data_IF_967235110834
#
_entry.id   IF_967235110834
#
_cell.length_a   1.000
_cell.length_b   1.000
_cell.length_c   1.000
_cell.angle_alpha   90.00
_cell.angle_beta   90.00
_cell.angle_gamma   90.00
#
_symmetry.space_group_name_H-M   'P 1'
#
loop_
_entity.id
_entity.type
_entity.pdbx_description
1 polymer ?
#
# COMPACT_ATOMS: atom_id res chain seq x y z
N UNK A 1 69.60 46.41 -4.75
CA UNK A 1 70.17 47.05 -5.95
C UNK A 1 69.17 48.19 -5.65
N UNK A 2 69.49 49.59 -4.86
CA UNK A 2 68.99 50.78 -4.74
C UNK A 2 68.70 51.45 -5.97
N UNK A 3 67.42 50.89 -6.56
CA UNK A 3 66.60 51.56 -7.67
C UNK A 3 66.55 53.19 -7.42
N UNK A 4 66.57 53.90 -8.48
CA UNK A 4 66.36 55.47 -8.12
C UNK A 4 64.61 55.89 -7.66
N UNK A 5 64.57 56.12 -6.34
CA UNK A 5 63.19 56.22 -5.92
C UNK A 5 62.40 57.78 -6.26
N UNK A 6 63.05 58.19 -7.56
CA UNK A 6 62.30 59.25 -7.82
C UNK A 6 62.17 59.77 -9.25
N UNK A 7 61.10 60.37 -9.62
CA UNK A 7 61.08 60.43 -11.15
C UNK A 7 61.62 61.49 -11.41
N UNK A 8 61.94 61.24 -12.83
CA UNK A 8 62.82 62.37 -13.78
C UNK A 8 62.02 64.33 -13.64
N UNK A 9 62.70 65.04 -13.67
CA UNK A 9 62.79 66.54 -13.66
C UNK A 9 62.28 67.06 -15.53
N UNK A 10 62.36 66.65 -16.45
CA UNK A 10 62.08 66.45 -17.57
C UNK A 10 61.27 65.90 -18.37
N UNK A 11 60.67 64.87 -17.84
CA UNK A 11 59.44 63.65 -17.83
C UNK A 11 58.18 63.99 -16.92
N UNK A 12 57.52 64.07 -17.39
CA UNK A 12 56.27 64.46 -16.67
C UNK A 12 55.17 63.12 -16.46
N UNK A 13 55.46 62.72 -17.05
CA UNK A 13 54.63 61.10 -16.83
C UNK A 13 56.08 59.77 -17.14
N UNK A 14 56.20 59.41 -15.94
CA UNK A 14 57.61 58.46 -15.78
C UNK A 14 57.39 57.21 -15.85
N UNK A 15 56.06 56.37 -16.13
CA UNK A 15 55.70 55.70 -16.31
C UNK A 15 55.07 55.47 -17.79
N UNK A 16 54.38 56.24 -18.37
CA UNK A 16 54.55 56.33 -19.73
C UNK A 16 52.85 55.84 -19.95
N UNK A 17 51.83 55.90 -18.28
CA UNK A 17 50.30 55.39 -18.65
C UNK A 17 49.74 56.46 -18.79
N UNK A 18 50.01 57.34 -19.10
CA UNK A 18 49.38 58.85 -19.87
C UNK A 18 48.34 59.60 -18.30
N UNK A 19 48.99 59.57 -17.23
CA UNK A 19 49.23 60.74 -16.12
C UNK A 19 50.10 61.05 -16.23
N UNK A 20 49.87 62.54 -15.26
CA UNK A 20 51.21 63.36 -15.23
C UNK A 20 51.46 63.13 -13.64
N UNK A 21 53.03 62.65 -13.40
CA UNK A 21 53.60 62.44 -12.17
C UNK A 21 53.13 63.16 -10.41
N UNK A 22 52.72 64.43 -11.16
CA UNK A 22 52.11 65.70 -10.49
C UNK A 22 51.08 65.28 -10.09
N UNK A 23 49.73 64.57 -10.91
CA UNK A 23 48.49 64.31 -11.05
C UNK A 23 48.44 63.37 -10.25
N UNK A 24 49.49 62.05 -9.87
CA UNK A 24 49.42 61.40 -9.52
C UNK A 24 49.88 61.08 -8.07
N UNK A 25 50.85 62.13 -7.44
CA UNK A 25 51.14 62.02 -6.43
C UNK A 25 50.39 63.08 -5.62
N UNK A 26 50.02 64.17 -6.19
CA UNK A 26 49.08 65.45 -5.53
C UNK A 26 47.49 65.09 -5.06
N UNK A 27 46.76 64.17 -6.32
CA UNK A 27 44.97 63.91 -6.44
C UNK A 27 45.48 62.89 -6.32
N UNK A 28 45.66 61.61 -7.10
CA UNK A 28 45.34 59.76 -6.56
C UNK A 28 46.37 59.11 -5.72
N UNK A 29 47.48 60.05 -5.36
CA UNK A 29 47.93 58.91 -4.52
C UNK A 29 48.81 57.56 -5.04
N UNK A 30 48.70 57.42 -6.24
CA UNK A 30 49.10 56.25 -6.84
C UNK A 30 50.79 56.70 -6.96
N UNK A 31 51.36 55.46 -7.94
CA UNK A 31 52.78 55.79 -8.00
C UNK A 31 53.03 55.75 -9.41
N UNK A 32 54.04 57.06 -9.23
CA UNK A 32 54.27 57.59 -10.74
C UNK A 32 55.17 56.92 -11.61
N UNK A 33 55.93 55.47 -11.09
CA UNK A 33 56.50 54.77 -11.49
C UNK A 33 55.92 53.44 -12.14
N UNK A 34 55.02 53.05 -11.65
CA UNK A 34 54.26 52.08 -11.77
C UNK A 34 52.92 52.32 -12.69
N UNK A 35 52.19 51.37 -13.66
CA UNK A 35 51.62 51.83 -14.80
C UNK A 35 50.13 51.55 -13.86
N UNK A 36 50.23 50.36 -13.07
CA UNK A 36 49.22 49.57 -12.37
C UNK A 36 49.83 49.82 -10.78
N UNK A 37 49.17 50.45 -9.89
CA UNK A 37 49.57 50.51 -8.53
C UNK A 37 49.10 49.81 -7.61
N UNK A 38 48.42 49.42 -7.79
CA UNK A 38 47.58 48.49 -6.84
C UNK A 38 47.52 46.91 -7.52
N UNK A 39 48.13 46.81 -8.96
CA UNK A 39 48.60 45.21 -9.34
C UNK A 39 47.01 44.47 -9.53
N UNK A 40 45.93 45.39 -9.88
CA UNK A 40 44.92 44.99 -10.18
C UNK A 40 44.06 44.37 -11.83
N UNK A 41 45.10 44.90 -12.55
CA UNK A 41 45.33 44.79 -14.13
C UNK A 41 44.70 45.92 -15.11
N UNK A 42 44.21 46.65 -14.12
CA UNK A 42 43.62 48.50 -14.66
C UNK A 42 44.95 49.17 -14.61
N UNK A 43 44.90 50.21 -15.39
CA UNK A 43 46.46 50.96 -15.45
C UNK A 43 45.30 52.54 -14.32
N UNK A 44 46.47 53.17 -13.73
CA UNK A 44 45.99 54.09 -13.10
C UNK A 44 45.27 55.09 -14.00
N UNK A 45 45.62 55.38 -14.98
CA UNK A 45 44.79 56.33 -15.96
C UNK A 45 43.68 55.97 -16.61
N UNK A 46 43.82 54.75 -16.58
CA UNK A 46 42.23 54.11 -17.36
C UNK A 46 41.31 54.27 -15.67
N UNK A 47 41.50 53.69 -14.84
CA UNK A 47 40.14 54.05 -13.46
C UNK A 47 39.85 55.12 -13.62
N UNK A 48 40.92 56.51 -13.22
CA UNK A 48 40.61 57.80 -13.22
C UNK A 48 39.85 58.06 -14.44
N UNK A 49 40.10 57.84 -15.82
CA UNK A 49 39.19 58.36 -16.88
C UNK A 49 38.26 57.59 -17.57
N UNK A 50 38.29 56.21 -17.01
CA UNK A 50 37.05 55.80 -17.10
C UNK A 50 36.20 55.34 -16.31
N UNK A 51 35.29 56.52 -15.58
CA UNK A 51 34.43 56.62 -14.60
C UNK A 51 32.50 56.34 -15.16
N UNK A 52 32.68 54.87 -15.62
CA UNK A 52 31.09 54.14 -16.58
C UNK A 52 30.89 53.46 -15.43
N UNK A 53 31.04 53.17 -14.27
CA UNK A 53 30.68 52.11 -13.14
C UNK A 53 29.61 52.41 -11.99
N UNK A 54 29.28 51.57 -11.46
CA UNK A 54 27.89 51.63 -10.81
C UNK A 54 26.53 52.09 -11.64
N UNK A 55 25.46 51.82 -10.63
CA UNK A 55 24.16 51.87 -11.08
C UNK A 55 23.95 52.79 -12.08
N UNK A 56 24.06 54.24 -11.57
CA UNK A 56 24.52 55.58 -12.38
C UNK A 56 25.77 55.79 -13.26
N UNK A 57 26.17 54.78 -13.85
CA UNK A 57 27.45 54.85 -14.82
C UNK A 57 28.13 56.19 -14.52
N UNK A 58 28.58 56.71 -13.48
CA UNK A 58 29.67 57.34 -13.55
C UNK A 58 30.54 57.44 -12.26
N UNK A 59 31.02 56.31 -11.47
CA UNK A 59 31.79 55.94 -10.97
C UNK A 59 32.92 55.32 -11.31
N UNK A 60 33.81 55.92 -10.66
CA UNK A 60 35.04 55.15 -11.10
C UNK A 60 35.88 54.23 -9.99
N UNK A 61 36.78 53.24 -10.76
CA UNK A 61 37.58 52.70 -9.49
C UNK A 61 38.50 53.25 -9.24
N UNK A 62 39.93 52.92 -8.27
CA UNK A 62 40.73 53.70 -7.56
C UNK A 62 42.07 52.79 -7.47
N UNK A 63 43.33 53.66 -8.24
CA UNK A 63 44.22 53.39 -8.83
C UNK A 63 45.57 53.12 -7.32
N UNK A 64 44.71 52.82 -6.51
CA UNK A 64 45.31 52.38 -4.89
C UNK A 64 44.32 51.11 -4.04
N UNK A 65 43.13 50.82 -4.55
CA UNK A 65 42.75 49.44 -4.08
C UNK A 65 41.82 48.73 -5.30
N UNK A 66 42.48 47.89 -5.02
CA UNK A 66 42.10 46.93 -5.72
C UNK A 66 41.03 46.24 -6.04
N UNK A 67 40.38 46.29 -5.22
CA UNK A 67 38.87 45.29 -5.06
C UNK A 67 38.11 46.78 -4.65
N UNK A 68 37.11 47.26 -5.87
CA UNK A 68 36.21 48.37 -5.30
C UNK A 68 35.67 48.60 -4.41
N UNK A 69 34.10 47.94 -4.28
CA UNK A 69 33.46 47.52 -4.09
C UNK A 69 33.44 46.61 -2.61
N UNK A 70 34.41 45.37 -2.63
CA UNK A 70 34.90 44.82 -1.54
C UNK A 70 34.42 43.28 -1.76
N UNK A 71 33.67 42.78 -2.95
CA UNK A 71 33.18 41.99 -2.73
C UNK A 71 34.50 39.93 -2.78
N UNK A 72 35.45 40.20 -2.95
CA UNK A 72 36.61 39.53 -3.35
C UNK A 72 37.34 39.66 -4.36
N UNK A 73 36.29 40.19 -5.98
CA UNK A 73 37.20 40.27 -7.12
C UNK A 73 37.48 41.40 -7.37
N UNK A 74 39.05 41.66 -8.26
CA UNK A 74 39.75 42.60 -8.42
C UNK A 74 39.32 43.15 -9.51
N UNK A 75 39.46 44.87 -9.36
CA UNK A 75 39.06 45.45 -10.51
C UNK A 75 38.80 45.00 -12.03
N UNK A 76 40.43 44.63 -12.29
CA UNK A 76 40.68 44.10 -13.42
C UNK A 76 40.12 42.89 -14.00
N UNK A 77 40.10 41.88 -12.77
CA UNK A 77 39.70 40.87 -13.05
C UNK A 77 37.64 41.03 -13.20
N UNK A 78 36.94 41.19 -12.51
CA UNK A 78 35.79 42.26 -13.23
C UNK A 78 35.39 42.65 -14.28
N UNK A 79 36.28 43.45 -14.74
CA UNK A 79 36.06 43.70 -16.51
C UNK A 79 36.34 42.09 -16.94
N UNK A 80 37.45 41.30 -16.86
CA UNK A 80 37.61 40.20 -17.27
C UNK A 80 36.29 38.78 -17.94
N UNK A 81 35.42 38.99 -16.79
CA UNK A 81 34.09 38.72 -16.04
C UNK A 81 33.07 38.90 -16.86
N UNK A 82 32.89 40.25 -16.88
CA UNK A 82 31.63 41.18 -17.29
C UNK A 82 31.17 41.53 -16.56
N UNK A 83 31.41 41.69 -14.86
CA UNK A 83 30.76 42.07 -13.91
C UNK A 83 31.07 43.89 -13.71
N UNK A 84 30.40 44.54 -12.96
CA UNK A 84 30.69 45.96 -12.53
C UNK A 84 31.45 46.16 -11.35
N UNK A 85 32.70 46.64 -11.35
CA UNK A 85 33.49 46.95 -10.24
C UNK A 85 33.24 48.23 -8.86
N UNK A 86 32.08 48.40 -9.19
CA UNK A 86 31.28 49.04 -8.40
C UNK A 86 29.80 48.26 -7.40
N UNK A 87 29.55 46.71 -8.20
CA UNK A 87 28.67 45.93 -8.02
C UNK A 87 28.74 45.15 -7.22
N UNK A 88 29.00 44.83 -5.60
CA UNK A 88 29.09 43.41 -5.55
C UNK A 88 28.35 42.38 -5.77
N UNK A 89 27.23 42.32 -6.82
CA UNK A 89 25.99 41.46 -6.91
C UNK A 89 25.72 41.43 -7.89
N UNK A 90 26.32 41.59 -8.94
CA UNK A 90 26.32 42.22 -10.67
C UNK A 90 24.66 41.88 -11.64
N UNK A 91 24.21 41.15 -10.18
CA UNK A 91 22.68 40.07 -11.33
C UNK A 91 21.72 40.22 -10.27
N UNK A 92 22.18 40.77 -8.51
CA UNK A 92 20.73 41.07 -7.42
C UNK A 92 19.98 39.76 -7.15
N UNK A 93 21.26 38.47 -7.76
CA UNK A 93 20.54 37.51 -7.06
C UNK A 93 20.49 37.21 -5.37
N UNK A 94 21.13 37.98 -5.19
CA UNK A 94 21.97 37.50 -3.77
C UNK A 94 23.28 36.87 -3.43
N UNK A 95 24.06 36.22 -4.11
CA UNK A 95 25.12 35.74 -4.66
C UNK A 95 26.65 36.34 -4.92
N UNK A 96 27.18 36.96 -4.31
CA UNK A 96 28.61 38.19 -4.86
C UNK A 96 29.36 37.23 -5.97
N UNK A 97 29.70 38.37 -7.31
CA UNK A 97 30.04 37.79 -7.83
C UNK A 97 31.60 37.04 -8.06
N UNK A 98 32.47 37.15 -6.99
CA UNK A 98 33.43 36.65 -6.70
C UNK A 98 32.61 35.11 -5.91
N UNK A 99 31.92 35.19 -5.60
CA UNK A 99 31.73 33.52 -4.96
C UNK A 99 30.92 32.38 -6.14
N UNK A 100 30.45 33.31 -7.19
CA UNK A 100 29.75 32.46 -8.25
C UNK A 100 30.58 32.56 -9.35
N UNK A 101 31.98 32.84 -9.18
CA UNK A 101 33.31 32.80 -9.86
C UNK A 101 34.16 31.14 -9.64
N UNK A 102 34.00 31.43 -7.94
CA UNK A 102 34.99 30.58 -7.42
C UNK A 102 34.37 28.92 -6.82
N UNK A 103 32.94 29.38 -6.72
CA UNK A 103 31.74 27.69 -5.66
C UNK A 103 31.68 27.19 -7.28
N UNK A 104 32.23 26.66 -8.02
CA UNK A 104 32.11 25.57 -8.94
C UNK A 104 31.39 24.17 -8.68
N UNK A 105 30.74 24.06 -7.50
CA UNK A 105 30.31 23.12 -6.84
C UNK A 105 28.62 22.09 -7.35
N UNK A 106 28.04 23.14 -8.17
CA UNK A 106 26.53 22.58 -9.00
C UNK A 106 26.67 21.81 -10.37
N UNK A 107 25.47 21.74 -10.52
CA UNK A 107 25.43 20.59 -11.75
C UNK A 107 25.51 19.37 -11.57
N UNK A 108 25.45 18.52 -12.05
CA UNK A 108 25.36 16.59 -12.14
C UNK A 108 26.49 16.53 -11.76
N UNK A 109 27.66 17.07 -12.12
CA UNK A 109 29.05 16.42 -12.32
C UNK A 109 29.77 17.39 -11.00
N UNK A 110 29.00 18.40 -10.21
CA UNK A 110 29.89 19.23 -9.29
C UNK A 110 30.59 20.01 -9.69
N UNK A 111 30.78 20.66 -10.90
CA UNK A 111 31.58 21.70 -11.55
C UNK A 111 31.41 22.56 -12.22
N UNK A 112 30.13 23.08 -12.31
CA UNK A 112 29.38 24.00 -12.55
C UNK A 112 29.30 24.98 -11.47
N UNK A 113 29.68 26.67 -12.20
CA UNK A 113 29.17 27.36 -11.29
C UNK A 113 28.26 28.46 -11.73
N UNK A 114 27.47 29.28 -11.13
CA UNK A 114 26.24 30.31 -11.01
C UNK A 114 26.79 31.34 -12.05
N UNK A 115 26.07 32.06 -12.80
CA UNK A 115 26.20 33.18 -13.74
C UNK A 115 26.57 34.64 -13.04
N UNK A 116 27.38 35.14 -13.01
CA UNK A 116 27.63 36.41 -12.18
C UNK A 116 26.86 37.99 -12.74
N UNK A 117 25.75 37.64 -14.10
CA UNK A 117 25.34 38.24 -15.10
C UNK A 117 24.11 37.35 -15.03
N UNK A 118 23.81 36.87 -14.57
CA UNK A 118 22.16 36.20 -14.94
C UNK A 118 21.83 35.49 -13.73
N UNK A 119 21.02 36.22 -13.01
CA UNK A 119 20.19 35.60 -11.89
C UNK A 119 19.42 34.70 -11.75
N UNK A 120 19.21 33.58 -12.38
CA UNK A 120 18.52 32.35 -13.31
C UNK A 120 19.07 31.46 -14.11
N UNK A 121 20.16 30.96 -13.60
CA UNK A 121 20.87 30.42 -14.62
C UNK A 121 21.00 29.24 -15.61
N UNK A 122 20.12 28.33 -14.56
CA UNK A 122 19.40 27.26 -15.52
C UNK A 122 18.36 27.36 -16.26
N UNK A 123 17.67 28.55 -15.84
CA UNK A 123 16.28 29.42 -16.67
C UNK A 123 15.22 28.32 -16.01
N UNK A 124 15.25 28.04 -14.73
CA UNK A 124 13.76 27.16 -14.39
C UNK A 124 13.20 28.06 -13.57
N UNK A 125 13.16 29.30 -13.42
CA UNK A 125 12.15 30.30 -13.08
C UNK A 125 12.44 30.70 -11.20
N UNK A 126 13.24 29.91 -11.10
CA UNK A 126 14.18 30.19 -9.16
C UNK A 126 15.45 30.72 -9.43
N UNK A 127 15.77 32.24 -8.93
CA UNK A 127 17.30 32.73 -8.63
C UNK A 127 18.32 31.85 -7.98
N UNK A 128 18.99 31.75 -8.21
CA UNK A 128 20.17 30.72 -8.26
C UNK A 128 20.44 31.05 -6.30
N UNK A 129 20.54 32.49 -6.39
CA UNK A 129 20.88 33.00 -4.41
C UNK A 129 19.61 32.50 -3.89
N UNK A 130 18.78 32.46 -4.40
CA UNK A 130 17.45 31.80 -3.36
C UNK A 130 17.41 30.17 -3.13
N UNK A 131 18.32 29.29 -4.21
CA UNK A 131 18.13 27.73 -4.00
C UNK A 131 19.64 27.60 -3.07
N UNK A 132 20.55 28.16 -3.27
CA UNK A 132 21.82 28.25 -2.64
C UNK A 132 21.44 28.61 -0.90
N UNK A 133 20.97 29.92 -0.61
CA UNK A 133 20.92 30.54 0.18
C UNK A 133 19.40 30.12 1.14
N UNK A 134 18.12 30.14 0.58
CA UNK A 134 17.04 30.20 0.81
C UNK A 134 16.41 28.04 0.65
N UNK A 135 17.39 27.67 0.28
CA UNK A 135 16.83 26.67 0.45
C UNK A 135 15.26 26.10 -0.32
N UNK A 136 15.41 26.29 -1.37
CA UNK A 136 14.66 25.66 -2.83
C UNK A 136 14.58 24.42 -3.22
N UNK A 137 15.61 23.61 -2.14
CA UNK A 137 15.84 21.97 -2.13
C UNK A 137 16.18 21.66 -3.75
N UNK A 138 16.43 22.90 -5.04
CA UNK A 138 17.29 22.32 -6.39
C UNK A 138 18.66 22.75 -6.08
N UNK A 139 18.91 22.62 -7.26
CA UNK A 139 20.15 22.93 -8.03
C UNK A 139 19.96 24.17 -8.75
N UNK A 140 20.97 24.65 -8.39
CA UNK A 140 20.92 26.52 -9.45
C UNK A 140 21.41 26.26 -10.78
N UNK A 141 22.23 24.97 -10.87
CA UNK A 141 22.49 24.42 -12.91
C UNK A 141 21.56 23.46 -13.25
N UNK A 142 20.41 22.79 -12.89
CA UNK A 142 20.06 21.63 -12.94
C UNK A 142 18.34 22.15 -12.56
N UNK A 143 17.53 22.37 -14.03
CA UNK A 143 16.47 22.36 -14.13
C UNK A 143 15.33 21.46 -13.74
N UNK A 144 16.22 20.27 -13.06
CA UNK A 144 15.06 19.21 -12.88
C UNK A 144 15.67 18.29 -12.08
N UNK A 145 16.26 18.77 -10.58
CA UNK A 145 16.90 18.48 -9.59
C UNK A 145 17.22 16.79 -8.90
N UNK A 146 16.04 16.35 -9.44
CA UNK A 146 16.00 14.52 -9.06
C UNK A 146 15.21 14.16 -9.95
N UNK A 147 15.41 14.45 -11.51
CA UNK A 147 15.07 14.05 -12.79
C UNK A 147 13.79 13.26 -13.07
N UNK A 148 12.92 13.89 -12.12
CA UNK A 148 11.50 13.21 -12.08
C UNK A 148 10.47 13.46 -13.09
N UNK A 149 10.76 14.61 -13.95
CA UNK A 149 10.28 15.04 -15.53
C UNK A 149 9.40 16.36 -14.79
N UNK A 150 9.27 16.96 -13.81
CA UNK A 150 8.95 18.20 -13.52
C UNK A 150 10.27 19.11 -13.12
N UNK A 151 10.04 20.53 -13.27
CA UNK A 151 10.86 21.34 -13.49
C UNK A 151 10.82 22.32 -12.11
N UNK A 152 11.95 22.58 -11.40
CA UNK A 152 12.03 22.68 -9.92
C UNK A 152 10.84 23.89 -9.31
N UNK A 153 11.20 24.85 -10.71
CA UNK A 153 10.38 26.33 -10.32
C UNK A 153 8.61 25.97 -10.49
N UNK A 154 8.66 25.07 -11.32
CA UNK A 154 6.90 24.36 -11.49
C UNK A 154 6.36 23.47 -10.05
N UNK A 155 7.41 22.92 -9.23
CA UNK A 155 7.19 22.33 -7.94
C UNK A 155 7.22 22.99 -6.69
N UNK A 156 7.96 24.33 -7.35
CA UNK A 156 7.90 25.37 -6.04
C UNK A 156 6.78 26.92 -6.27
N UNK A 157 6.54 26.76 -7.52
CA UNK A 157 5.64 27.94 -7.59
C UNK A 157 4.42 27.46 -8.26
N UNK A 158 3.67 26.76 -8.59
CA UNK A 158 2.47 25.76 -9.23
C UNK A 158 2.28 24.46 -8.24
N UNK A 159 2.31 25.28 -7.14
CA UNK A 159 1.32 24.01 -6.02
C UNK A 159 0.01 24.39 -5.98
N UNK A 160 -0.69 23.63 -7.05
CA UNK A 160 -2.11 23.36 -6.99
C UNK A 160 -2.63 21.62 -6.56
N UNK A 161 -1.95 21.22 -5.91
CA UNK A 161 -1.67 19.68 -5.83
C UNK A 161 -2.38 19.39 -4.46
N UNK A 162 -2.93 17.92 -4.00
CA UNK A 162 -3.52 17.88 -2.76
C UNK A 162 -4.61 18.66 -2.76
N UNK A 163 -5.29 17.95 -1.39
CA UNK A 163 -6.63 18.86 -1.21
C UNK A 163 -7.32 19.48 -0.84
N UNK A 164 -5.80 20.10 -0.81
CA UNK A 164 -6.05 21.72 -0.08
C UNK A 164 -6.08 22.54 -1.61
N UNK A 165 -5.57 22.28 -2.43
CA UNK A 165 -5.03 22.54 -4.07
C UNK A 165 -4.40 23.51 -3.89
N UNK A 166 -3.27 23.47 -2.97
CA UNK A 166 -2.00 24.59 -2.72
C UNK A 166 -1.03 23.59 -2.07
N UNK A 167 -0.73 22.78 -2.85
CA UNK A 167 0.67 21.70 -2.02
C UNK A 167 0.98 21.45 -3.46
N UNK A 168 2.41 21.34 -3.26
CA UNK A 168 3.78 21.33 -4.17
C UNK A 168 4.33 20.11 -3.92
N UNK A 169 5.28 19.54 -4.33
CA UNK A 169 6.37 18.76 -4.55
C UNK A 169 7.32 19.15 -4.20
N UNK A 170 8.52 18.14 -4.75
CA UNK A 170 9.59 18.50 -4.03
C UNK A 170 10.56 18.72 -5.02
N UNK A 171 11.31 19.51 -5.59
CA UNK A 171 12.73 19.58 -6.32
C UNK A 171 13.60 18.29 -5.90
N UNK A 172 13.77 17.79 -5.28
CA UNK A 172 15.33 16.72 -4.71
C UNK A 172 14.23 15.62 -4.10
N UNK A 173 13.00 15.44 -4.74
CA UNK A 173 12.02 13.67 -4.61
C UNK A 173 11.43 13.70 -5.63
N UNK A 174 11.83 12.71 -6.32
CA UNK A 174 10.89 12.31 -7.77
C UNK A 174 9.84 11.38 -7.28
N UNK A 175 9.21 11.52 -6.03
CA UNK A 175 8.66 10.57 -5.36
C UNK A 175 8.19 11.27 -3.91
N UNK A 176 7.27 12.09 -3.84
CA UNK A 176 7.77 13.48 -2.57
C UNK A 176 6.60 12.64 -1.23
N UNK A 177 5.72 12.06 -1.04
CA UNK A 177 4.98 11.22 -0.36
C UNK A 177 6.02 9.62 0.15
N UNK A 178 6.68 8.91 -1.36
CA UNK A 178 7.35 7.47 -0.91
C UNK A 178 6.57 6.84 -1.06
N UNK A 179 5.20 6.32 -1.82
CA UNK A 179 4.44 5.94 -2.37
C UNK A 179 5.09 4.74 -3.14
N UNK A 180 5.68 4.51 -4.27
CA UNK A 180 6.42 4.59 -5.24
C UNK A 180 5.57 4.67 -6.69
N UNK A 181 5.03 5.76 -6.77
CA UNK A 181 4.71 6.49 -7.88
C UNK A 181 5.43 7.71 -7.86
N UNK A 182 5.83 8.07 -8.77
CA UNK A 182 6.73 9.12 -9.06
C UNK A 182 5.80 10.05 -9.54
N UNK A 183 5.86 11.56 -8.99
CA UNK A 183 5.16 12.73 -8.68
C UNK A 183 5.03 13.18 -10.31
N UNK A 184 5.55 13.09 -11.08
CA UNK A 184 4.90 13.36 -12.83
C UNK A 184 4.16 12.67 -13.26
N UNK A 185 4.24 11.20 -12.77
CA UNK A 185 2.97 10.39 -12.75
C UNK A 185 1.73 10.59 -12.50
N UNK A 186 1.95 10.70 -11.50
CA UNK A 186 0.32 11.37 -10.81
C UNK A 186 0.15 12.10 -11.40
N UNK A 187 0.96 13.88 -11.61
CA UNK A 187 0.59 14.95 -11.76
C UNK A 187 -0.27 15.17 -13.90
N UNK A 188 0.97 14.11 -14.54
CA UNK A 188 0.25 14.44 -15.90
C UNK A 188 0.00 13.21 -16.68
N UNK A 189 0.49 11.77 -16.15
CA UNK A 189 -0.27 10.42 -16.58
C UNK A 189 -1.61 9.69 -16.50
N UNK A 190 -1.94 10.50 -15.15
CA UNK A 190 -3.29 10.66 -14.40
C UNK A 190 -4.26 9.34 -15.04
N UNK A 191 -3.42 7.93 -14.81
CA UNK A 191 -3.58 6.76 -15.56
C UNK A 191 -4.54 5.65 -14.44
N UNK A 192 -5.42 6.54 -13.73
CA UNK A 192 -6.07 6.10 -12.84
C UNK A 192 -8.03 6.17 -13.02
N UNK A 193 -8.70 5.60 -12.02
CA UNK A 193 -9.82 5.04 -12.39
C UNK A 193 -10.42 4.13 -13.89
N UNK A 194 -11.68 4.35 -13.61
CA UNK A 194 -12.72 3.25 -14.71
C UNK A 194 -11.91 3.95 -16.64
N UNK A 195 -11.71 5.32 -16.32
CA UNK A 195 -11.66 5.69 -17.62
C UNK A 195 -10.32 6.34 -17.96
N UNK A 196 -8.81 6.13 -16.84
CA UNK A 196 -7.79 6.62 -17.11
C UNK A 196 -7.49 7.63 -16.95
N UNK A 197 -8.33 8.68 -16.35
CA UNK A 197 -7.85 9.95 -16.57
C UNK A 197 -7.87 10.42 -14.86
N UNK A 198 -8.14 9.65 -13.82
CA UNK A 198 -7.49 10.06 -12.51
C UNK A 198 -6.26 10.16 -12.47
N UNK A 199 -5.90 11.03 -11.00
CA UNK A 199 -4.35 10.99 -10.43
C UNK A 199 -4.70 10.58 -9.20
N UNK A 200 -3.70 9.91 -8.65
CA UNK A 200 -3.44 10.09 -7.20
C UNK A 200 -2.42 11.69 -6.64
N UNK A 201 -2.95 11.30 -5.47
CA UNK A 201 -1.94 12.87 -4.69
C UNK A 201 -0.79 12.89 -4.43
N UNK A 202 0.49 13.21 -5.15
CA UNK A 202 1.75 13.15 -4.66
C UNK A 202 2.03 13.68 -3.79
N UNK A 203 1.31 13.80 -2.41
CA UNK A 203 1.69 14.09 -1.05
C UNK A 203 0.81 13.43 0.09
N UNK A 204 0.58 12.41 -0.21
CA UNK A 204 -0.94 11.78 0.46
C UNK A 204 -0.59 10.18 0.28
N UNK A 205 0.48 9.85 0.49
CA UNK A 205 0.70 7.61 -0.12
C UNK A 205 -0.34 6.50 -0.13
N UNK A 206 -1.80 7.34 0.49
CA UNK A 206 -3.14 6.65 0.66
C UNK A 206 -3.87 7.71 0.16
N UNK A 207 -4.51 7.62 -1.15
CA UNK A 207 -5.24 8.62 -1.30
C UNK A 207 -6.66 8.00 -0.98
N UNK A 208 -7.29 7.37 -0.53
CA UNK A 208 -8.56 7.39 0.02
C UNK A 208 -8.50 6.61 1.40
N UNK A 209 -7.82 6.52 2.20
CA UNK A 209 -7.36 6.07 3.69
C UNK A 209 -8.03 5.00 3.71
N UNK A 210 -7.72 3.86 3.22
CA UNK A 210 -8.06 2.34 3.59
C UNK A 210 -7.12 1.70 3.79
N UNK A 211 -5.87 2.07 3.96
CA UNK A 211 -4.52 1.76 4.59
C UNK A 211 -3.67 0.31 4.04
N UNK A 212 -3.84 0.36 2.48
CA UNK A 212 -3.35 0.07 1.38
C UNK A 212 -2.68 1.07 0.56
N UNK A 213 -1.51 1.55 0.99
CA UNK A 213 -1.01 2.99 -0.01
C UNK A 213 -1.38 2.58 -1.64
N UNK A 214 -1.44 3.71 -2.16
CA UNK A 214 -1.23 3.91 -3.93
C UNK A 214 -0.76 2.97 -4.69
N UNK A 215 0.24 3.19 -4.48
CA UNK A 215 1.70 2.80 -5.30
C UNK A 215 1.39 0.84 -4.74
N UNK A 216 1.21 1.05 -4.19
CA UNK A 216 1.21 -0.82 -3.37
C UNK A 216 -0.21 -1.36 -4.12
N UNK A 217 -1.51 -0.41 -4.29
CA UNK A 217 -2.26 -1.09 -4.99
C UNK A 217 -2.11 -1.16 -6.32
N UNK A 218 -1.32 -0.11 -7.15
CA UNK A 218 -1.40 -0.05 -8.53
C UNK A 218 -0.77 -1.14 -9.40
N UNK A 219 0.36 -1.19 -8.02
CA UNK A 219 1.51 -1.84 -8.47
C UNK A 219 2.07 -3.82 -8.04
N UNK A 220 0.99 -3.75 -7.35
CA UNK A 220 0.72 -5.29 -6.85
C UNK A 220 -0.58 -6.12 -6.55
N UNK A 221 -1.33 -5.30 -6.28
CA UNK A 221 -3.09 -5.59 -5.89
C UNK A 221 -3.91 -5.09 -7.54
N UNK A 222 -3.47 -4.44 -8.29
CA UNK A 222 -4.18 -3.74 -9.27
C UNK A 222 -5.57 -3.27 -8.78
N UNK A 223 -5.55 -2.73 -7.62
CA UNK A 223 -6.98 -2.12 -7.26
C UNK A 223 -7.24 -0.93 -7.95
N UNK A 224 -7.92 0.19 -7.24
CA UNK A 224 -8.22 1.44 -7.68
C UNK A 224 -8.01 2.19 -6.43
N UNK A 225 -7.23 3.09 -6.27
CA UNK A 225 -6.69 3.66 -4.72
C UNK A 225 -7.23 4.99 -4.71
N UNK A 226 -8.42 5.11 -5.25
CA UNK A 226 -9.54 6.10 -4.98
C UNK A 226 -10.50 5.56 -3.96
N UNK A 227 -10.64 4.55 -4.34
CA UNK A 227 -11.95 3.76 -3.45
C UNK A 227 -11.91 2.66 -3.00
N UNK A 228 -11.95 3.18 -1.49
CA UNK A 228 -11.83 2.41 -0.18
C UNK A 228 -12.10 0.69 -0.52
N UNK A 229 -13.00 0.52 -1.75
CA UNK A 229 -13.76 -0.91 -1.96
C UNK A 229 -13.78 -1.16 -3.13
N UNK A 230 -13.14 -1.42 -3.63
CA UNK A 230 -12.62 -1.41 -5.14
C UNK A 230 -13.47 -2.42 -6.24
N UNK A 231 -13.93 -3.01 -5.22
CA UNK A 231 -14.88 -4.83 -6.36
C UNK A 231 -16.40 -3.86 -5.64
N UNK A 232 -16.83 -3.79 -4.80
CA UNK A 232 -17.69 -2.90 -4.27
C UNK A 232 -18.76 -4.11 -3.53
N UNK A 233 -18.16 -5.28 -2.79
CA UNK A 233 -18.88 -6.38 -1.99
C UNK A 233 -18.72 -5.88 -0.59
N UNK A 234 -18.63 -4.58 -0.08
CA UNK A 234 -18.53 -4.50 0.83
C UNK A 234 -17.40 -4.51 2.32
N UNK A 235 -16.48 -5.36 1.72
CA UNK A 235 -15.08 -5.16 2.29
C UNK A 235 -14.03 -3.98 1.83
N UNK A 236 -13.96 -3.63 3.14
CA UNK A 236 -12.48 -2.41 1.99
C UNK A 236 -11.42 -3.06 1.75
N UNK A 237 -10.55 -2.47 1.11
CA UNK A 237 -9.51 -3.10 0.01
C UNK A 237 -7.95 -3.56 1.08
N UNK A 238 -8.24 -2.37 2.28
CA UNK A 238 -6.88 -2.42 3.46
C UNK A 238 -7.46 -3.53 4.47
N UNK A 239 -9.01 -3.68 4.79
CA UNK A 239 -9.40 -5.55 5.24
C UNK A 239 -9.10 -6.57 4.20
N UNK A 240 -9.37 -6.70 3.34
CA UNK A 240 -9.27 -7.65 1.99
C UNK A 240 -7.48 -8.42 2.23
N UNK A 241 -6.67 -6.96 2.04
CA UNK A 241 -5.57 -7.33 2.41
C UNK A 241 -5.21 -8.25 3.48
N UNK A 242 -5.15 -7.93 4.80
CA UNK A 242 -5.14 -8.14 6.05
C UNK A 242 -6.11 -9.50 6.23
N UNK A 243 -7.29 -10.09 5.43
CA UNK A 243 -7.77 -11.76 5.18
C UNK A 243 -6.77 -12.45 4.06
N UNK A 244 -6.61 -12.02 3.06
CA UNK A 244 -5.93 -12.42 1.46
C UNK A 244 -6.74 -13.24 0.47
N UNK A 245 -8.46 -11.95 0.64
CA UNK A 245 -8.72 -11.72 -0.52
C UNK A 245 -8.63 -11.47 -1.32
N UNK A 246 -9.10 -10.75 -2.52
CA UNK A 246 -9.00 -10.53 -3.81
C UNK A 246 -9.88 -8.92 -3.95
N UNK A 247 -8.72 -7.80 -4.38
CA UNK A 247 -9.43 -6.72 -3.94
C UNK A 247 -10.31 -6.12 -5.46
N UNK A 248 -10.25 -7.15 -6.26
CA UNK A 248 -11.10 -6.54 -7.71
C UNK A 248 -12.22 -8.03 -7.55
N UNK A 249 -12.15 -8.49 -6.78
CA UNK A 249 -13.15 -10.09 -7.03
C UNK A 249 -13.88 -10.08 -5.89
N UNK A 250 -15.07 -9.82 -5.92
CA UNK A 250 -16.11 -9.76 -4.50
C UNK A 250 -16.05 -11.46 -4.25
N UNK A 251 -15.76 -12.19 -4.51
CA UNK A 251 -16.24 -13.88 -4.27
C UNK A 251 -14.82 -14.46 -4.61
N UNK A 252 -14.02 -14.40 -3.91
CA UNK A 252 -12.56 -14.33 -3.94
C UNK A 252 -12.27 -16.22 -4.28
N UNK A 253 -13.27 -17.24 -3.98
CA UNK A 253 -13.17 -18.99 -4.05
C UNK A 253 -13.88 -19.17 -5.41
N UNK A 254 -15.40 -18.56 -5.72
CA UNK A 254 -16.08 -18.61 -6.92
C UNK A 254 -16.98 -19.67 -6.53
N UNK A 255 -17.65 -19.66 -5.06
CA UNK A 255 -18.55 -20.39 -4.27
C UNK A 255 -19.86 -19.70 -4.48
N UNK A 256 -19.96 -18.42 -4.94
CA UNK A 256 -21.49 -17.93 -5.15
C UNK A 256 -21.81 -17.00 -3.75
N UNK A 257 -20.92 -17.02 -2.80
CA UNK A 257 -21.05 -16.17 -1.66
C UNK A 257 -19.89 -14.66 -1.99
N UNK A 258 -20.25 -13.83 -1.27
CA UNK A 258 -18.82 -12.48 -1.36
C UNK A 258 -18.41 -12.58 -0.52
N UNK A 259 -17.00 -12.29 -0.29
CA UNK A 259 -15.71 -12.41 0.73
C UNK A 259 -16.77 -11.32 1.80
N UNK A 260 -17.34 -10.22 1.93
CA UNK A 260 -17.74 -9.86 2.74
C UNK A 260 -18.80 -10.35 3.72
N UNK A 261 -19.75 -11.46 2.72
CA UNK A 261 -20.88 -12.20 3.67
C UNK A 261 -20.03 -13.17 4.49
N UNK A 262 -19.31 -13.74 3.59
CA UNK A 262 -18.64 -14.64 4.56
C UNK A 262 -17.71 -14.29 5.79
N UNK A 263 -17.26 -12.94 5.33
CA UNK A 263 -16.74 -12.07 7.31
C UNK A 263 -17.79 -11.69 7.69
N UNK A 264 -18.24 -11.44 7.17
CA UNK A 264 -19.79 -10.48 8.35
C UNK A 264 -20.60 -11.10 8.63
N UNK A 265 -20.99 -12.42 8.07
CA UNK A 265 -22.64 -12.88 8.02
C UNK A 265 -22.35 -14.57 8.48
N UNK A 266 -21.95 -14.59 9.73
CA UNK A 266 -21.78 -16.00 10.56
C UNK A 266 -22.93 -16.25 11.27
N UNK A 267 -23.70 -16.66 10.27
CA UNK A 267 -25.31 -17.46 10.74
C UNK A 267 -25.15 -18.75 10.22
N UNK A 268 -24.37 -19.87 9.99
CA UNK A 268 -23.96 -21.38 9.64
C UNK A 268 -23.26 -21.94 10.50
N UNK A 269 -24.19 -22.36 11.58
CA UNK A 269 -24.13 -23.43 12.55
C UNK A 269 -25.27 -23.66 13.59
N UNK A 270 -25.20 -24.83 13.52
CA UNK A 270 -26.67 -25.94 14.39
C UNK A 270 -27.04 -24.95 15.86
N UNK A 271 -26.09 -24.15 16.12
CA UNK A 271 -26.33 -23.58 17.51
C UNK A 271 -27.05 -22.61 17.43
N UNK A 272 -27.19 -21.60 16.78
CA UNK A 272 -27.42 -20.33 16.11
C UNK A 272 -26.29 -19.19 17.04
N UNK A 273 -25.26 -19.80 17.37
CA UNK A 273 -24.62 -18.64 18.31
C UNK A 273 -23.37 -17.62 17.31
N UNK A 274 -23.73 -17.20 16.36
CA UNK A 274 -23.41 -16.66 15.87
C UNK A 274 -22.01 -16.18 15.35
N UNK A 275 -20.98 -17.52 15.91
CA UNK A 275 -19.67 -17.68 15.71
C UNK A 275 -19.13 -18.65 14.30
N UNK A 276 -19.88 -19.22 13.73
CA UNK A 276 -19.61 -20.00 12.59
C UNK A 276 -19.60 -19.14 11.17
N UNK A 277 -18.30 -19.30 10.50
CA UNK A 277 -18.56 -18.25 9.08
C UNK A 277 -17.67 -19.30 7.90
N UNK A 278 -17.92 -19.45 6.58
CA UNK A 278 -17.40 -19.77 6.00
C UNK A 278 -16.35 -18.85 5.59
N UNK A 279 -14.91 -19.55 4.96
CA UNK A 279 -13.74 -19.03 4.90
C UNK A 279 -13.77 -18.65 3.40
N UNK A 280 -13.59 -17.19 3.07
CA UNK A 280 -13.71 -17.15 1.14
C UNK A 280 -12.35 -17.45 1.04
N UNK A 281 -11.35 -17.82 1.41
CA UNK A 281 -10.34 -18.94 0.21
C UNK A 281 -10.53 -19.86 0.02
N UNK A 282 -12.19 -20.81 0.53
CA UNK A 282 -12.21 -22.04 0.50
C UNK A 282 -13.78 -22.63 0.20
N UNK A 283 -13.63 -22.83 -1.25
CA UNK A 283 -14.90 -23.20 -1.97
C UNK A 283 -16.43 -23.76 -1.01
N UNK A 284 -15.18 -24.69 -0.14
CA UNK A 284 -16.29 -25.70 0.42
C UNK A 284 -15.82 -26.52 1.68
N UNK A 285 -16.30 -25.60 2.95
CA UNK A 285 -15.81 -25.65 3.90
C UNK A 285 -15.54 -26.67 5.54
N UNK A 286 -16.42 -27.30 5.05
CA UNK A 286 -16.74 -28.95 5.49
C UNK A 286 -15.58 -30.21 4.92
N UNK A 287 -15.87 -30.11 3.22
CA UNK A 287 -15.04 -30.98 2.63
C UNK A 287 -15.87 -31.66 2.21
N UNK A 288 -17.22 -31.84 2.12
CA UNK A 288 -18.44 -32.93 1.76
C UNK A 288 -18.50 -32.53 0.53
N UNK A 289 -18.41 -31.96 -0.54
CA UNK A 289 -18.02 -31.76 -1.73
C UNK A 289 -19.20 -30.90 -2.70
N UNK A 290 -20.07 -30.28 -1.53
CA UNK A 290 -21.07 -29.53 -2.18
C UNK A 290 -20.09 -28.11 -1.89
N UNK A 291 -20.42 -26.75 -2.43
CA UNK A 291 -19.71 -25.53 -2.27
C UNK A 291 -20.81 -24.53 -1.03
N UNK A 292 -20.26 -24.02 0.11
CA UNK A 292 -20.84 -22.96 0.36
C UNK A 292 -22.21 -22.34 0.17
N UNK A 293 -21.54 -21.92 -1.23
CA UNK A 293 -22.85 -20.88 -1.68
C UNK A 293 -24.13 -21.85 -2.00
N UNK A 294 -24.04 -22.77 -2.29
CA UNK A 294 -24.67 -23.95 -3.20
C UNK A 294 -25.61 -24.53 -2.46
N UNK A 295 -25.15 -24.71 -0.64
CA UNK A 295 -25.27 -25.08 0.43
C UNK A 295 -26.23 -24.22 1.13
N UNK A 296 -26.24 -22.93 1.19
CA UNK A 296 -26.87 -21.66 2.09
C UNK A 296 -27.84 -21.56 0.22
N UNK A 297 -27.82 -21.50 -0.76
CA UNK A 297 -28.41 -21.02 -1.58
C UNK A 297 -29.39 -21.79 -2.25
N UNK A 298 -29.42 -23.45 -2.03
CA UNK A 298 -30.02 -24.22 -2.87
C UNK A 298 -30.57 -25.24 -1.99
N UNK A 299 -29.79 -25.82 -1.40
CA UNK A 299 -29.83 -27.02 -0.45
C UNK A 299 -29.90 -27.43 0.58
N UNK A 300 -30.24 -25.57 1.41
CA UNK A 300 -30.22 -25.30 2.76
C UNK A 300 -30.04 -26.07 3.92
N UNK A 301 -28.17 -26.62 3.36
CA UNK A 301 -27.74 -27.66 4.53
C UNK A 301 -26.86 -26.52 5.00
N UNK A 302 -26.19 -26.98 6.17
CA UNK A 302 -25.25 -26.24 6.75
C UNK A 302 -23.53 -26.17 6.47
N UNK A 303 -23.06 -25.14 5.57
CA UNK A 303 -21.62 -25.47 4.89
C UNK A 303 -20.63 -25.79 6.09
N UNK A 304 -20.71 -25.47 7.43
CA UNK A 304 -20.07 -25.59 8.63
C UNK A 304 -19.85 -27.91 8.87
N UNK A 305 -20.98 -27.98 8.45
CA UNK A 305 -21.56 -29.36 8.92
C UNK A 305 -21.63 -30.37 7.63
N UNK A 306 -20.97 -31.41 7.89
CA UNK A 306 -20.91 -32.44 6.27
C UNK A 306 -22.08 -33.21 5.93
N UNK A 307 -22.60 -33.38 7.30
CA UNK A 307 -23.47 -34.51 7.89
C UNK A 307 -24.99 -33.57 8.58
N UNK A 308 -26.05 -32.74 7.64
CA UNK A 308 -27.08 -31.68 8.08
C UNK A 308 -27.75 -32.37 9.15
N UNK A 309 -28.39 -34.17 8.94
CA UNK A 309 -29.53 -34.47 9.22
C UNK A 309 -29.04 -35.99 10.40
N UNK A 310 -27.58 -35.90 10.58
CA UNK A 310 -27.11 -37.14 11.18
C UNK A 310 -27.14 -38.27 10.89
N UNK A 311 -27.63 -38.97 9.65
CA UNK A 311 -27.86 -40.11 9.41
C UNK A 311 -26.63 -41.12 8.61
N UNK A 312 -25.38 -40.28 8.51
CA UNK A 312 -24.01 -40.56 8.28
C UNK A 312 -23.33 -40.68 6.10
N UNK A 313 -24.39 -40.28 5.81
CA UNK A 313 -24.19 -39.93 4.60
C UNK A 313 -23.74 -38.02 5.02
N UNK A 314 -23.08 -37.72 4.01
CA UNK A 314 -22.48 -36.32 3.80
C UNK A 314 -23.87 -35.59 2.88
N UNK A 315 -23.89 -34.26 3.07
CA UNK A 315 -24.80 -33.82 2.34
C UNK A 315 -24.59 -33.54 0.66
N UNK A 316 -23.40 -33.29 0.43
CA UNK A 316 -22.70 -33.73 -0.89
C UNK A 316 -23.02 -35.59 -1.52
N UNK A 317 -22.73 -36.23 -1.07
CA UNK A 317 -23.23 -37.67 -1.02
C UNK A 317 -24.86 -38.04 -1.27
N UNK A 318 -25.55 -37.85 -0.35
CA UNK A 318 -26.82 -37.27 -0.35
C UNK A 318 -27.30 -37.09 -1.91
N UNK A 319 -26.88 -35.86 -2.02
CA UNK A 319 -27.46 -34.81 -3.36
C UNK A 319 -27.18 -35.71 -4.57
N UNK A 320 -25.41 -35.99 -4.57
CA UNK A 320 -25.01 -36.90 -5.81
C UNK A 320 -25.24 -38.13 -5.63
N UNK A 321 -26.27 -39.07 -5.22
CA UNK A 321 -26.75 -40.29 -5.03
C UNK A 321 -25.29 -41.39 -4.32
N UNK A 322 -24.44 -41.28 -3.86
CA UNK A 322 -23.41 -41.54 -3.41
C UNK A 322 -23.38 -42.07 -1.86
N UNK A 323 -22.08 -43.52 -1.98
CA UNK A 323 -21.93 -44.65 -0.55
C UNK A 323 -21.00 -43.61 0.25
N UNK A 324 -20.62 -44.35 1.24
CA UNK A 324 -19.21 -43.65 1.96
C UNK A 324 -18.29 -44.14 1.29
N UNK A 325 -17.65 -44.48 0.01
CA UNK A 325 -16.57 -44.44 -0.52
C UNK A 325 -17.00 -43.66 -2.13
N UNK A 326 -17.88 -42.72 -1.99
CA UNK A 326 -17.96 -41.59 -2.84
C UNK A 326 -18.27 -42.41 -4.24
N UNK A 327 -18.71 -43.63 -4.11
CA UNK A 327 -19.24 -44.01 -5.60
C UNK A 327 -20.78 -44.02 -5.66
N UNK A 328 -21.51 -44.23 -6.79
CA UNK A 328 -22.76 -44.14 -6.68
C UNK A 328 -23.77 -45.50 -6.81
N UNK A 329 -24.40 -44.96 -5.35
CA UNK A 329 -25.10 -46.72 -4.82
C UNK A 329 -26.04 -46.69 -5.33
N UNK A 330 -26.57 -45.79 -6.74
CA UNK A 330 -27.92 -46.21 -7.87
C UNK A 330 -28.91 -46.41 -7.38
N UNK A 331 -29.63 -45.67 -6.31
CA UNK A 331 -30.82 -45.49 -5.72
C UNK A 331 -31.48 -44.34 -6.48
N UNK A 332 -30.66 -42.93 -6.38
CA UNK A 332 -30.76 -41.86 -6.23
C UNK A 332 -30.56 -40.58 -5.27
N UNK A 333 -30.53 -39.62 -5.59
CA UNK A 333 -30.38 -38.60 -4.06
C UNK A 333 -31.38 -39.04 -3.44
N UNK A 334 -30.86 -38.43 -2.19
CA UNK A 334 -31.74 -38.55 -0.33
C UNK A 334 -32.15 -36.95 -0.74
N UNK A 335 -32.61 -36.83 0.67
CA UNK A 335 -32.90 -35.46 1.22
C UNK A 335 -32.13 -35.18 2.92
N UNK A 336 -30.86 -34.23 2.30
CA UNK A 336 -30.15 -34.16 2.90
C UNK A 336 -30.38 -33.64 4.39
N UNK A 337 -31.26 -32.85 4.80
CA UNK A 337 -31.87 -32.74 6.15
C UNK A 337 -33.36 -33.30 6.52
N UNK A 338 -33.47 -34.30 5.96
CA UNK A 338 -34.72 -35.49 6.72
C UNK A 338 -33.84 -36.66 6.44
N UNK A 339 -33.30 -37.33 7.95
CA UNK A 339 -32.54 -38.47 7.96
C UNK A 339 -33.13 -40.48 7.27
N UNK A 340 -34.29 -40.12 7.05
CA UNK A 340 -35.04 -41.15 6.65
C UNK A 340 -36.00 -40.53 5.37
N UNK A 341 -35.52 -40.44 4.05
CA UNK A 341 -36.08 -39.94 3.13
C UNK A 341 -37.50 -40.44 2.64
N UNK A 342 -37.76 -41.38 2.98
CA UNK A 342 -38.73 -42.27 2.67
C UNK A 342 -40.01 -42.58 3.72
N UNK A 343 -39.37 -42.03 5.20
CA UNK A 343 -40.31 -42.43 6.25
C UNK A 343 -40.68 -43.66 6.59
N UNK A 344 -39.69 -44.81 6.32
CA UNK A 344 -39.92 -46.18 6.16
C UNK A 344 -39.08 -46.56 7.40
N UNK A 345 -38.42 -46.07 8.21
CA UNK A 345 -38.11 -46.24 9.81
C UNK A 345 -36.37 -46.68 9.91
N UNK A 346 -35.62 -46.63 8.64
CA UNK A 346 -34.13 -46.92 8.68
C UNK A 346 -33.78 -45.79 8.33
N UNK A 347 -32.63 -45.56 8.99
CA UNK A 347 -31.96 -44.31 8.10
C UNK A 347 -31.14 -44.18 6.49
N UNK A 348 -30.63 -43.22 5.77
CA UNK A 348 -30.67 -43.33 4.30
C UNK A 348 -29.29 -43.95 4.35
N UNK A 349 -28.67 -43.39 5.29
CA UNK A 349 -26.98 -43.21 5.34
C UNK A 349 -26.94 -44.99 5.64
N UNK A 350 -27.81 -45.63 6.86
CA UNK A 350 -28.11 -47.49 7.10
C UNK A 350 -28.34 -48.13 5.89
N UNK A 351 -29.29 -47.86 5.04
CA UNK A 351 -29.61 -48.20 4.00
C UNK A 351 -28.64 -48.82 3.26
N UNK A 352 -27.56 -47.46 2.72
CA UNK A 352 -26.82 -47.48 1.84
C UNK A 352 -24.93 -48.25 2.14
N UNK A 353 -25.10 -47.83 3.63
CA UNK A 353 -23.74 -48.67 4.11
C UNK A 353 -23.87 -49.83 4.32
N UNK A 354 -24.91 -50.02 4.94
CA UNK A 354 -24.86 -51.46 5.91
C UNK A 354 -25.76 -52.30 5.56
N UNK A 355 -26.98 -51.79 5.26
CA UNK A 355 -28.38 -53.14 4.70
C UNK A 355 -28.28 -53.27 3.42
N UNK A 356 -27.62 -52.58 2.66
CA UNK A 356 -28.34 -52.62 1.01
C UNK A 356 -29.47 -52.42 0.76
N UNK A 357 -30.33 -51.88 1.07
CA UNK A 357 -31.85 -51.53 0.71
C UNK A 357 -32.30 -50.12 0.39
N UNK A 358 -32.86 -49.62 -0.35
CA UNK A 358 -33.15 -48.66 -0.94
C UNK A 358 -34.05 -47.21 -0.29
N UNK A 359 -33.08 -46.53 0.12
CA UNK A 359 -33.66 -45.41 1.15
C UNK A 359 -34.75 -44.23 0.25
N UNK A 360 -35.20 -44.91 -0.97
CA UNK A 360 -36.04 -44.41 -1.68
C UNK A 360 -37.23 -45.00 -1.68
N UNK A 361 -37.66 -46.26 -1.05
CA UNK A 361 -38.80 -47.23 -0.87
C UNK A 361 -38.73 -47.69 0.20
N UNK A 362 -39.41 -47.34 1.46
CA UNK A 362 -39.79 -47.83 2.50
C UNK A 362 -40.23 -49.12 2.57
N UNK A 363 -41.14 -49.52 1.71
CA UNK A 363 -41.19 -51.39 1.14
C UNK A 363 -39.99 -52.43 1.13
N UNK A 364 -39.19 -51.85 1.92
CA UNK A 364 -37.60 -52.55 1.60
C UNK A 364 -36.53 -52.39 2.59
N UNK A 365 -37.43 -52.03 3.71
CA UNK A 365 -37.18 -51.56 5.19
C UNK A 365 -36.92 -52.47 5.75
N UNK A 366 -37.50 -53.35 5.80
CA UNK A 366 -37.72 -54.97 6.37
C UNK A 366 -38.05 -54.90 8.30
N UNK A 367 -37.89 -53.70 8.75
CA UNK A 367 -37.69 -53.49 10.58
C UNK A 367 -37.80 -54.39 11.43
N UNK A 368 -38.60 -55.28 10.76
CA UNK A 368 -39.34 -56.54 11.75
C UNK A 368 -38.04 -57.98 11.61
N UNK A 369 -37.68 -58.36 10.54
CA UNK A 369 -36.37 -58.63 10.29
C UNK A 369 -35.10 -58.45 10.51
N UNK A 370 -34.60 -56.76 10.28
CA UNK A 370 -33.33 -56.62 10.83
C UNK A 370 -33.53 -55.95 11.93
N UNK A 371 -34.31 -55.95 12.83
CA UNK A 371 -34.27 -55.86 14.56
C UNK A 371 -34.48 -56.95 15.22
N UNK A 372 -33.33 -57.51 15.56
CA UNK A 372 -32.48 -58.91 16.34
C UNK A 372 -33.42 -58.92 17.75
N UNK A 373 -33.11 -58.15 18.36
CA UNK A 373 -33.41 -57.79 20.28
C UNK A 373 -34.92 -57.44 20.61
N UNK A 374 -35.15 -56.23 19.37
CA UNK A 374 -36.18 -55.64 19.66
C UNK A 374 -36.27 -53.99 20.19
N UNK A 375 -34.88 -53.67 20.02
CA UNK A 375 -34.74 -52.80 21.25
C UNK A 375 -34.71 -50.95 20.17
N UNK A 376 -34.89 -50.89 18.91
CA UNK A 376 -35.86 -50.21 17.92
C UNK A 376 -34.63 -49.04 16.96
N UNK A 377 -33.35 -50.11 16.95
CA UNK A 377 -32.57 -49.83 15.93
C UNK A 377 -32.21 -51.19 15.55
N UNK A 378 -32.05 -50.95 14.03
CA UNK A 378 -32.06 -52.42 12.97
C UNK A 378 -30.34 -52.48 13.12
N UNK A 379 -30.12 -54.01 13.07
CA UNK A 379 -28.53 -54.58 13.27
C UNK A 379 -27.77 -54.03 12.07
N UNK A 380 -27.80 -53.02 11.27
CA UNK A 380 -27.38 -52.12 10.41
C UNK A 380 -26.98 -51.26 11.11
N UNK A 381 -27.84 -50.48 12.02
CA UNK A 381 -27.82 -49.51 12.79
C UNK A 381 -26.84 -49.77 14.26
N UNK A 382 -26.79 -50.96 14.42
CA UNK A 382 -26.54 -51.34 15.86
C UNK A 382 -25.40 -51.69 15.23
N UNK A 383 -24.46 -51.60 14.13
CA UNK A 383 -23.29 -52.18 14.21
C UNK A 383 -22.74 -51.05 13.14
N UNK A 384 -23.15 -49.66 13.00
CA UNK A 384 -23.43 -48.61 13.07
C UNK A 384 -22.79 -47.53 14.47
N UNK A 385 -23.18 -48.12 15.03
CA UNK A 385 -23.49 -47.51 16.54
C UNK A 385 -22.36 -48.37 17.29
N UNK A 386 -21.56 -49.20 16.87
CA UNK A 386 -21.07 -50.22 17.47
C UNK A 386 -21.70 -50.87 19.02
N UNK A 387 -22.79 -51.44 18.51
CA UNK A 387 -23.76 -51.74 19.69
C UNK A 387 -23.70 -53.48 19.26
N UNK A 388 -24.12 -54.60 20.14
CA UNK A 388 -24.28 -55.26 20.00
C UNK A 388 -25.71 -55.80 19.02
N UNK A 389 -25.96 -56.44 17.95
CA UNK A 389 -27.31 -57.02 17.50
C UNK A 389 -27.86 -58.00 18.03
N UNK A 390 -27.59 -58.34 19.56
CA UNK A 390 -28.64 -59.46 20.14
C UNK A 390 -28.54 -58.97 21.87
N UNK A 391 -28.62 -57.35 21.96
CA UNK A 391 -28.22 -57.21 23.47
C UNK A 391 -28.95 -55.66 23.10
N UNK A 392 -30.45 -55.38 23.75
CA UNK A 392 -30.93 -54.17 23.30
C UNK A 392 -30.48 -53.26 24.86
N UNK A 393 -29.46 -53.09 25.50
CA UNK A 393 -28.95 -52.35 26.14
C UNK A 393 -27.42 -52.48 26.37
N UNK A 394 -26.47 -51.95 25.09
CA UNK A 394 -25.30 -52.58 25.00
C UNK A 394 -24.22 -52.29 26.36
N UNK A 395 -23.92 -51.05 27.09
CA UNK A 395 -23.57 -50.68 28.17
C UNK A 395 -24.03 -50.97 29.12
N UNK A 396 -25.20 -51.83 29.44
CA UNK A 396 -25.84 -52.32 30.92
C UNK A 396 -26.09 -50.98 31.86
N UNK A 397 -27.06 -50.27 31.58
CA UNK A 397 -26.76 -48.83 31.92
C UNK A 397 -28.43 -48.33 32.36
N UNK A 398 -29.01 -49.56 31.65
CA UNK A 398 -30.89 -49.47 31.99
C UNK A 398 -31.73 -48.47 30.99
N UNK A 399 -31.17 -48.13 29.74
CA UNK A 399 -31.23 -47.39 28.48
C UNK A 399 -31.57 -48.07 27.89
N UNK A 400 -32.19 -48.65 26.68
CA UNK A 400 -31.76 -48.81 24.86
C UNK A 400 -31.38 -48.75 24.30
N UNK A 401 -30.18 -49.24 23.76
CA UNK A 401 -29.10 -48.46 22.36
C UNK A 401 -30.48 -48.18 21.57
N UNK A 402 -31.47 -48.20 21.18
CA UNK A 402 -32.58 -47.56 20.29
C UNK A 402 -33.31 -46.25 21.24
N UNK A 403 -33.03 -45.98 22.52
CA UNK A 403 -33.72 -44.73 23.37
C UNK A 403 -32.34 -43.81 23.99
N UNK A 404 -31.03 -44.56 23.43
CA UNK A 404 -30.23 -43.37 23.33
C UNK A 404 -29.75 -42.82 22.27
N UNK A 405 -30.00 -43.20 21.14
CA UNK A 405 -29.85 -42.91 19.78
C UNK A 405 -31.17 -42.49 19.77
N UNK A 406 -32.15 -42.64 19.28
CA UNK A 406 -33.65 -41.67 19.05
C UNK A 406 -34.15 -41.13 20.46
N UNK A 407 -33.61 -40.81 21.16
CA UNK A 407 -34.26 -40.36 22.46
C UNK A 407 -35.54 -41.37 23.19
N UNK A 408 -35.72 -41.17 24.42
CA UNK A 408 -36.48 -41.89 25.23
C UNK A 408 -38.07 -41.36 24.30
N UNK A 409 -38.90 -43.21 24.22
CA UNK A 409 -39.94 -42.67 23.10
C UNK A 409 -40.30 -41.30 21.89
N UNK A 410 -39.17 -41.62 21.44
CA UNK A 410 -38.84 -40.07 20.42
C UNK A 410 -39.79 -38.72 20.87
N UNK A 411 -40.10 -38.10 22.15
CA UNK A 411 -40.92 -37.45 22.80
C UNK A 411 -39.75 -36.64 23.70
N UNK A 412 -38.49 -36.67 23.82
CA UNK A 412 -37.59 -35.95 24.89
C UNK A 412 -36.08 -36.09 24.05
N UNK A 413 -35.61 -35.18 23.69
CA UNK A 413 -34.20 -35.22 22.86
C UNK A 413 -33.27 -35.19 23.54
N UNK A 414 -33.05 -36.06 24.39
CA UNK A 414 -32.11 -36.44 25.21
C UNK A 414 -31.46 -37.68 24.22
N UNK A 415 -30.03 -37.21 23.77
CA UNK A 415 -29.43 -38.83 23.33
C UNK A 415 -27.81 -38.56 24.11
N UNK A 416 -27.85 -40.51 24.30
CA UNK A 416 -26.18 -40.27 24.62
C UNK A 416 -25.60 -40.97 24.07
N UNK A 417 -24.26 -41.78 24.43
CA UNK A 417 -23.46 -42.72 24.18
C UNK A 417 -24.14 -44.40 24.41
N UNK A 418 -24.65 -45.54 23.68
CA UNK A 418 -24.94 -46.59 23.86
C UNK A 418 -24.22 -47.23 24.35
N UNK A 419 -22.77 -47.08 24.29
CA UNK A 419 -21.68 -47.75 24.83
C UNK A 419 -21.22 -47.46 26.38
N UNK A 420 -21.75 -46.58 26.92
CA UNK A 420 -21.14 -45.90 28.62
C UNK A 420 -22.27 -44.97 28.97
N UNK A 421 -21.75 -46.13 30.23
CA UNK A 421 -22.83 -45.65 31.35
C UNK A 421 -23.19 -44.87 31.99
N UNK A 422 -22.62 -43.64 31.32
CA UNK A 422 -22.15 -41.74 31.89
C UNK A 422 -21.47 -41.55 30.86
N UNK A 423 -21.57 -40.76 29.91
CA UNK A 423 -21.55 -40.65 28.49
C UNK A 423 -21.15 -39.30 29.02
N UNK A 424 -21.15 -38.25 29.71
CA UNK A 424 -20.55 -36.61 29.96
C UNK A 424 -19.44 -36.96 31.24
N UNK A 425 -19.45 -38.04 31.52
CA UNK A 425 -17.95 -38.37 32.50
C UNK A 425 -18.28 -38.25 33.80
N UNK A 426 -19.60 -37.24 34.49
CA UNK A 426 -19.62 -36.71 35.62
C UNK A 426 -19.60 -37.83 36.77
N UNK A 427 -20.51 -38.61 36.31
CA UNK A 427 -20.58 -40.03 37.42
C UNK A 427 -21.82 -40.09 37.77
N UNK A 428 -22.49 -39.62 37.00
CA UNK A 428 -24.68 -39.85 36.96
C UNK A 428 -24.46 -41.00 35.52
N UNK A 429 -25.10 -41.99 36.08
CA UNK A 429 -25.27 -42.64 34.77
C UNK A 429 -26.47 -41.97 34.19
N UNK A 430 -26.66 -42.06 32.79
CA UNK A 430 -27.65 -41.65 31.90
C UNK A 430 -28.86 -41.79 32.17
N UNK A 431 -29.18 -43.20 31.78
CA UNK A 431 -30.61 -43.68 32.52
C UNK A 431 -30.92 -43.07 34.02
N UNK A 432 -29.99 -42.84 34.76
CA UNK A 432 -30.42 -41.88 36.03
C UNK A 432 -31.08 -40.73 35.71
N UNK A 433 -30.46 -39.68 34.87
CA UNK A 433 -30.36 -38.27 34.64
C UNK A 433 -31.73 -37.94 33.25
N UNK A 434 -32.10 -39.08 32.92
CA UNK A 434 -33.11 -39.39 32.42
C UNK A 434 -34.73 -39.34 33.20
N UNK A 435 -34.35 -40.46 33.97
CA UNK A 435 -35.35 -41.21 34.82
C UNK A 435 -35.97 -39.83 35.56
N UNK A 436 -34.96 -39.50 36.13
CA UNK A 436 -35.05 -38.22 37.16
C UNK A 436 -34.86 -36.96 37.22
N UNK A 437 -35.81 -36.46 35.76
CA UNK A 437 -35.81 -34.95 35.57
C UNK A 437 -37.25 -34.93 36.66
N UNK A 438 -36.94 -33.98 37.39
CA UNK A 438 -37.85 -32.78 38.18
C UNK A 438 -38.78 -31.69 37.60
#
# INVERSE_FOLDING_TARGET
EDGDECTSPIDDDSDHDGLEDGDEVNNWTSDPKNTDTDDDGLSDSTEINNCIYGEDENECTSPIYDDSDGDGLDDGEELTEGTDPKDSDSDDDGINDWEEITNCNYGEDENQCTSPNIADSDGDTIEDGYEVYYGAYSDPMDTDTDDDGINDGVETSNCVYGPSGSDCTHPNLPDTDGDGINDYDEIFNCVYGEDNDECTDPQDSDSDDDGVGDGVEINTYFSNPLITDTDEDGLDDGEEVSRGTNLTNSDTDDDNLSDHVEVNNCVYGQNNTGSDCTDPLLLDSDGDGLNDGDEIGTHLTDPMDSDSDGDRLSDGQEIFGQDGNSTSHGYGATDPLDADSDDGGIRDGTEVDTDDTNPNDHSDDFLDALDNDGDGLSNGEELTEETDPEDPDSDDDGLSDGDEVYGLNNTYGYTSDPNKKDTDGDGLNDSIEVNNCF
#
